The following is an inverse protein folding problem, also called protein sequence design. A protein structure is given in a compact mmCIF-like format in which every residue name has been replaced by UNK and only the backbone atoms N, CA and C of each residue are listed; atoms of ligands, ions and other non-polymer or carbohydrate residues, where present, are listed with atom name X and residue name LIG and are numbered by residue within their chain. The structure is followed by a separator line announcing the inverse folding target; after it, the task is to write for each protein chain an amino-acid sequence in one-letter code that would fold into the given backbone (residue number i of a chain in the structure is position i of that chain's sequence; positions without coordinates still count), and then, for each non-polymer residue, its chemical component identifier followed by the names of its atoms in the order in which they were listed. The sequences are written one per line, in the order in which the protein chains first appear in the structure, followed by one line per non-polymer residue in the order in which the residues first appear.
data_IF_108312506602
#
_entry.id   IF_108312506602
#
_cell.length_a   1.000
_cell.length_b   1.000
_cell.length_c   1.000
_cell.angle_alpha   90.00
_cell.angle_beta   90.00
_cell.angle_gamma   90.00
#
_symmetry.space_group_name_H-M   'P 1'
#
loop_
_entity.id
_entity.type
_entity.pdbx_description
1 polymer ?
#
# COMPACT_ATOMS: atom_id res chain seq x y z
N UNK A 1 -1.05 3.11 -47.46
CA UNK A 1 0.00 3.82 -47.10
C UNK A 1 0.20 4.04 -45.63
N UNK A 2 1.59 3.98 -45.38
CA UNK A 2 1.55 3.95 -44.24
C UNK A 2 1.53 5.87 -43.34
N UNK A 3 1.06 6.00 -42.91
CA UNK A 3 1.08 7.51 -42.38
C UNK A 3 2.22 7.75 -41.03
N UNK A 4 3.03 8.19 -41.74
CA UNK A 4 4.76 8.40 -41.32
C UNK A 4 4.22 10.67 -41.05
N UNK A 5 4.61 11.03 -39.86
CA UNK A 5 4.64 12.22 -39.72
C UNK A 5 6.21 12.55 -39.41
N UNK A 6 6.48 13.68 -40.23
CA UNK A 6 8.20 13.92 -40.17
C UNK A 6 8.54 14.54 -38.78
N UNK A 7 9.93 14.41 -38.91
CA UNK A 7 10.34 14.43 -37.15
C UNK A 7 10.74 15.92 -36.85
N UNK A 8 10.72 17.02 -38.09
CA UNK A 8 10.54 18.52 -37.71
C UNK A 8 9.03 19.07 -36.93
N UNK A 9 8.09 18.23 -37.14
CA UNK A 9 7.26 18.47 -36.27
C UNK A 9 7.14 17.69 -34.84
N UNK A 10 8.28 17.26 -34.62
CA UNK A 10 8.41 16.40 -33.05
C UNK A 10 7.56 17.56 -31.89
N UNK A 11 8.42 19.32 -31.82
CA UNK A 11 8.23 19.27 -30.90
C UNK A 11 7.11 20.99 -31.00
N UNK A 12 6.95 20.61 -32.13
CA UNK A 12 6.22 21.92 -32.46
C UNK A 12 4.31 21.36 -32.87
N UNK A 13 4.18 20.47 -33.07
CA UNK A 13 2.64 20.08 -32.96
C UNK A 13 1.93 19.67 -32.03
N UNK A 14 1.20 20.31 -31.29
CA UNK A 14 0.45 20.54 -30.06
C UNK A 14 -0.83 19.54 -30.68
N UNK A 15 -1.62 19.87 -31.26
CA UNK A 15 -3.09 18.88 -31.85
C UNK A 15 -3.14 18.43 -32.75
N UNK A 16 -3.36 17.34 -32.89
CA UNK A 16 -3.61 16.11 -33.92
C UNK A 16 -4.61 15.11 -34.05
N UNK A 17 -5.96 15.80 -35.13
CA UNK A 17 -7.09 15.15 -35.84
C UNK A 17 -6.89 14.08 -36.38
N UNK A 18 -7.20 12.93 -36.14
CA UNK A 18 -7.21 11.60 -36.92
C UNK A 18 -7.82 10.73 -36.67
N UNK A 19 -9.47 11.44 -36.45
CA UNK A 19 -11.05 11.40 -36.62
C UNK A 19 -11.77 10.46 -37.36
N UNK A 20 -12.25 9.60 -37.48
CA UNK A 20 -13.78 9.28 -38.84
C UNK A 20 -12.43 9.00 -40.08
N UNK A 21 -11.39 8.10 -39.85
CA UNK A 21 -10.62 7.75 -40.70
C UNK A 21 -10.44 6.11 -41.01
N UNK A 22 -9.68 5.39 -41.41
CA UNK A 22 -9.49 3.92 -41.81
C UNK A 22 -8.33 3.59 -41.38
N UNK A 23 -8.01 3.68 -40.21
CA UNK A 23 -6.24 3.68 -39.62
C UNK A 23 -6.82 1.91 -39.45
N UNK A 24 -5.66 1.25 -39.40
CA UNK A 24 -5.15 -0.01 -39.33
C UNK A 24 -4.81 0.32 -37.67
N UNK A 25 -3.90 1.27 -37.76
CA UNK A 25 -3.06 1.52 -36.04
C UNK A 25 -2.75 2.74 -36.07
N UNK A 26 -2.32 3.12 -34.80
CA UNK A 26 -1.74 4.32 -34.49
C UNK A 26 -0.22 3.86 -34.88
N UNK A 27 0.03 5.12 -35.89
CA UNK A 27 1.64 5.39 -36.56
C UNK A 27 2.31 5.58 -35.35
N UNK A 28 3.33 4.64 -35.30
CA UNK A 28 4.65 4.83 -34.55
C UNK A 28 5.46 6.30 -34.71
N UNK A 29 4.99 7.50 -35.70
CA UNK A 29 5.75 8.79 -35.89
C UNK A 29 5.00 9.42 -34.77
N UNK A 30 3.62 8.90 -34.36
CA UNK A 30 2.73 10.21 -33.69
C UNK A 30 3.26 10.07 -32.17
N UNK A 31 3.93 8.54 -31.80
CA UNK A 31 4.67 8.44 -30.28
C UNK A 31 6.37 9.56 -30.10
N UNK A 32 6.63 9.89 -31.26
CA UNK A 32 7.92 10.86 -31.21
C UNK A 32 7.51 11.96 -30.99
N UNK A 33 5.60 12.48 -31.13
CA UNK A 33 5.34 14.05 -31.69
C UNK A 33 5.57 14.58 -29.35
N UNK A 34 6.67 14.89 -29.29
CA UNK A 34 6.73 15.36 -27.60
C UNK A 34 6.42 16.61 -27.23
N UNK A 35 5.85 17.60 -28.53
CA UNK A 35 5.00 18.30 -28.55
C UNK A 35 3.45 18.43 -28.23
N UNK A 36 3.22 16.97 -28.56
CA UNK A 36 1.39 17.03 -28.38
C UNK A 36 0.88 17.03 -27.23
N UNK A 37 -0.25 17.86 -27.06
CA UNK A 37 -1.24 18.15 -25.88
C UNK A 37 -2.26 17.34 -26.20
N UNK A 38 -2.67 17.49 -27.21
CA UNK A 38 -4.60 16.51 -27.79
C UNK A 38 -3.71 15.98 -29.03
N UNK A 39 -4.84 14.23 -28.88
CA UNK A 39 -4.43 13.54 -29.92
C UNK A 39 -6.15 12.98 -30.23
N UNK A 40 -6.40 12.87 -31.34
CA UNK A 40 -7.90 12.49 -31.56
C UNK A 40 -8.01 11.21 -32.65
N UNK A 41 -8.44 10.34 -32.47
CA UNK A 41 -8.53 9.11 -32.12
C UNK A 41 -9.51 8.21 -32.88
N UNK A 42 -11.22 8.64 -32.70
CA UNK A 42 -11.99 8.31 -32.50
C UNK A 42 -12.48 8.19 -33.52
N UNK A 43 -13.41 6.90 -34.55
CA UNK A 43 -14.00 6.64 -35.33
C UNK A 43 -13.16 5.57 -36.50
N UNK A 44 -11.99 5.13 -35.82
CA UNK A 44 -11.22 4.01 -36.69
C UNK A 44 -11.29 2.85 -36.18
N UNK A 45 -11.90 1.85 -36.77
CA UNK A 45 -12.57 0.74 -36.26
C UNK A 45 -11.01 -0.58 -36.67
N UNK A 46 -10.28 0.10 -37.47
CA UNK A 46 -8.75 -0.46 -38.03
C UNK A 46 -8.24 -0.96 -36.42
N UNK A 47 -7.80 0.30 -35.19
CA UNK A 47 -7.35 0.40 -34.33
C UNK A 47 -7.92 -0.38 -33.16
N UNK A 48 -7.13 -1.27 -33.28
CA UNK A 48 -7.35 -2.74 -31.92
C UNK A 48 -6.06 -2.71 -30.93
N UNK A 49 -5.31 -1.87 -31.30
CA UNK A 49 -4.29 -1.89 -30.09
C UNK A 49 -3.99 -0.23 -29.96
N UNK A 50 -3.32 -0.02 -28.96
CA UNK A 50 -2.65 1.34 -28.96
C UNK A 50 -0.92 1.27 -28.87
N UNK A 51 -0.11 1.78 -28.81
CA UNK A 51 1.41 1.26 -29.19
C UNK A 51 1.49 1.87 -27.61
N UNK A 52 2.58 1.41 -26.66
CA UNK A 52 2.95 1.38 -25.39
C UNK A 52 3.47 3.05 -25.34
N UNK A 53 4.49 3.36 -26.02
CA UNK A 53 5.31 4.36 -26.37
C UNK A 53 4.55 5.36 -26.49
N UNK A 54 2.62 5.43 -27.05
CA UNK A 54 1.73 6.34 -26.27
C UNK A 54 1.86 7.36 -24.89
N UNK A 55 2.52 6.45 -24.12
CA UNK A 55 3.04 6.64 -22.76
C UNK A 55 4.12 7.42 -22.25
N UNK A 56 4.49 7.52 -23.24
CA UNK A 56 5.97 8.66 -22.99
C UNK A 56 5.52 10.29 -23.66
N UNK A 57 4.93 10.57 -24.62
CA UNK A 57 4.57 11.81 -24.21
C UNK A 57 4.03 12.19 -23.17
N UNK A 58 4.47 13.28 -22.36
CA UNK A 58 4.45 13.96 -21.20
C UNK A 58 3.35 14.88 -21.28
N UNK A 59 3.12 15.90 -22.07
CA UNK A 59 2.52 16.87 -22.29
C UNK A 59 0.55 16.77 -23.15
N UNK A 60 0.60 15.46 -23.35
CA UNK A 60 -0.77 15.06 -23.70
C UNK A 60 -1.76 14.50 -22.81
N UNK A 61 -2.37 15.73 -22.90
CA UNK A 61 -3.54 15.71 -21.86
C UNK A 61 -4.87 14.92 -21.82
N UNK A 62 -5.19 15.17 -23.45
CA UNK A 62 -6.38 14.77 -24.23
C UNK A 62 -6.01 13.87 -24.84
N UNK A 63 -6.73 12.87 -25.04
CA UNK A 63 -6.73 11.72 -26.12
C UNK A 63 -8.27 10.84 -26.43
N UNK A 64 -8.28 11.07 -27.48
CA UNK A 64 -9.85 10.96 -27.59
C UNK A 64 -9.83 9.44 -28.35
N UNK A 65 -10.16 8.38 -27.75
CA UNK A 65 -10.53 6.55 -28.26
C UNK A 65 -11.84 6.44 -28.10
N UNK A 66 -12.92 6.71 -28.68
CA UNK A 66 -14.16 6.82 -28.87
C UNK A 66 -14.65 5.57 -30.12
N UNK A 67 -15.54 4.78 -29.96
CA UNK A 67 -15.52 3.59 -31.02
C UNK A 67 -14.16 2.82 -31.48
N UNK A 68 -13.40 2.65 -30.40
CA UNK A 68 -12.19 2.03 -30.91
C UNK A 68 -12.34 0.87 -30.25
N UNK A 69 -12.17 -0.60 -31.16
CA UNK A 69 -12.14 -1.65 -30.51
C UNK A 69 -10.92 -2.33 -30.06
N UNK A 70 -10.51 -1.27 -29.18
CA UNK A 70 -8.86 -1.26 -28.18
C UNK A 70 -9.15 -2.75 -27.49
N UNK A 71 -8.28 -3.59 -27.51
CA UNK A 71 -8.24 -5.00 -26.54
C UNK A 71 -6.56 -4.72 -25.78
N UNK A 72 -6.13 -4.27 -25.95
CA UNK A 72 -5.39 -4.23 -25.08
C UNK A 72 -5.27 -3.02 -23.72
N UNK A 73 -5.95 -2.14 -23.65
CA UNK A 73 -6.66 -1.51 -22.44
C UNK A 73 -7.70 -2.15 -22.02
N UNK A 74 -7.70 -2.32 -20.45
CA UNK A 74 -9.22 -3.13 -20.04
C UNK A 74 -9.99 -1.41 -20.09
N UNK A 75 -11.02 -2.03 -19.96
CA UNK A 75 -12.72 -1.09 -20.08
C UNK A 75 -12.53 -0.34 -19.02
N UNK A 76 -12.30 -0.48 -17.76
CA UNK A 76 -12.14 0.26 -16.50
C UNK A 76 -11.20 1.16 -16.71
N UNK A 77 -10.38 0.91 -17.17
CA UNK A 77 -8.96 2.19 -17.36
C UNK A 77 -9.28 3.04 -18.45
N UNK A 78 -9.86 3.06 -19.82
CA UNK A 78 -10.59 3.92 -20.29
C UNK A 78 -11.39 4.59 -20.01
N UNK A 79 -12.32 4.27 -19.02
CA UNK A 79 -13.37 5.04 -18.61
C UNK A 79 -12.65 6.05 -17.27
N UNK A 80 -11.50 5.49 -17.24
CA UNK A 80 -10.65 6.95 -15.93
C UNK A 80 -10.13 8.06 -16.58
N UNK A 81 -10.21 8.15 -18.01
CA UNK A 81 -9.95 8.92 -19.05
C UNK A 81 -8.47 9.17 -19.28
N UNK A 82 -7.94 9.72 -20.31
CA UNK A 82 -6.73 10.09 -20.79
C UNK A 82 -5.56 9.65 -19.98
N UNK A 83 -5.27 10.14 -18.62
CA UNK A 83 -4.30 10.25 -17.99
C UNK A 83 -4.02 9.10 -17.67
N UNK A 84 -5.17 8.19 -17.29
CA UNK A 84 -5.43 6.74 -16.75
C UNK A 84 -4.56 5.48 -18.11
N UNK A 85 -5.29 6.13 -18.85
CA UNK A 85 -4.71 5.35 -20.37
C UNK A 85 -3.02 5.53 -20.58
N UNK A 86 -2.75 6.87 -20.61
CA UNK A 86 -1.18 7.01 -21.06
C UNK A 86 -0.28 6.51 -19.53
N UNK A 87 -1.05 6.63 -18.82
CA UNK A 87 -0.21 6.22 -17.35
C UNK A 87 -0.02 4.39 -17.17
N UNK A 88 -1.13 3.69 -17.99
CA UNK A 88 -1.09 2.30 -17.82
C UNK A 88 -0.41 2.00 -19.41
N UNK A 89 -0.37 2.55 -20.68
CA UNK A 89 0.56 2.30 -21.59
C UNK A 89 1.82 2.63 -21.14
N UNK A 90 2.37 3.57 -20.17
CA UNK A 90 3.70 3.73 -19.83
C UNK A 90 4.17 2.46 -18.85
N UNK A 91 3.09 1.94 -17.92
CA UNK A 91 3.26 0.30 -17.24
C UNK A 91 3.65 -0.34 -17.98
N UNK A 92 3.21 -0.70 -18.91
CA UNK A 92 3.31 -1.91 -19.96
C UNK A 92 4.44 -1.56 -20.78
N UNK A 93 4.91 -0.44 -21.41
CA UNK A 93 6.40 0.05 -22.03
C UNK A 93 7.26 -0.69 -20.73
N UNK A 94 7.31 -0.38 -19.78
CA UNK A 94 7.92 -0.42 -18.59
C UNK A 94 7.93 -1.65 -18.18
N UNK A 95 7.49 -3.14 -18.70
CA UNK A 95 7.21 -4.68 -18.26
C UNK A 95 6.78 -4.38 -16.94
N UNK A 96 5.45 -3.38 -16.27
CA UNK A 96 5.59 -3.08 -15.17
C UNK A 96 4.61 -4.55 -14.52
N UNK A 97 4.94 -4.94 -13.49
CA UNK A 97 4.55 -5.65 -12.76
C UNK A 97 3.08 -5.62 -11.47
N UNK A 98 2.05 -6.29 -10.81
CA UNK A 98 1.94 -6.40 -10.05
C UNK A 98 2.08 -6.22 -8.78
N UNK A 99 2.76 -4.87 -7.66
CA UNK A 99 3.33 -5.31 -6.66
C UNK A 99 2.30 -6.06 -5.34
N UNK A 100 2.79 -6.98 -4.98
CA UNK A 100 2.09 -7.24 -4.03
C UNK A 100 2.18 -7.16 -2.53
N UNK A 101 3.58 -6.35 -2.26
CA UNK A 101 4.31 -6.23 -1.40
C UNK A 101 3.76 -4.41 -0.56
N UNK A 102 3.85 -4.99 0.89
CA UNK A 102 2.80 -3.85 1.67
C UNK A 102 4.01 -3.61 2.34
N UNK A 103 4.22 -2.50 3.17
CA UNK A 103 4.73 -2.65 4.79
C UNK A 103 3.94 -2.26 5.56
N UNK A 104 3.81 -3.07 6.30
CA UNK A 104 3.45 -3.45 7.91
C UNK A 104 4.01 -2.98 9.13
N UNK A 105 3.98 -2.07 9.92
CA UNK A 105 4.49 -1.70 11.24
C UNK A 105 3.70 -1.62 12.34
N UNK A 106 3.94 -2.38 13.33
CA UNK A 106 3.67 -3.03 14.48
C UNK A 106 4.07 -1.67 15.55
N UNK A 107 3.31 -1.14 16.01
CA UNK A 107 3.62 -0.48 17.11
C UNK A 107 2.59 -0.17 18.87
N UNK A 108 3.02 -0.39 20.07
CA UNK A 108 2.85 0.06 20.72
C UNK A 108 3.57 0.12 22.48
N UNK A 109 3.07 0.51 23.06
CA UNK A 109 3.98 0.04 24.65
C UNK A 109 4.69 -0.67 24.48
N UNK A 110 5.90 -1.13 25.41
CA UNK A 110 6.98 -1.96 25.91
C UNK A 110 5.43 -3.44 26.84
N UNK A 111 5.91 -4.67 26.39
CA UNK A 111 5.29 -6.00 26.68
C UNK A 111 3.82 -6.05 27.25
N UNK A 112 2.97 -5.37 25.39
CA UNK A 112 1.81 -5.59 25.11
C UNK A 112 1.79 -6.65 24.14
N UNK A 113 2.74 -7.67 24.07
CA UNK A 113 2.36 -8.64 23.36
C UNK A 113 2.70 -8.58 22.15
N UNK A 114 3.52 -7.54 21.60
CA UNK A 114 3.36 -6.78 20.07
C UNK A 114 4.50 -8.18 19.35
N UNK A 115 5.65 -8.71 19.86
CA UNK A 115 6.43 -9.80 19.45
C UNK A 115 5.93 -11.24 19.02
N UNK A 116 4.86 -11.46 20.35
CA UNK A 116 3.78 -12.75 20.48
C UNK A 116 3.00 -12.71 19.43
N UNK A 117 2.03 -11.21 18.87
CA UNK A 117 1.13 -11.16 17.56
C UNK A 117 1.37 -11.24 16.71
N UNK A 118 2.78 -11.24 16.05
CA UNK A 118 3.65 -11.17 14.87
C UNK A 118 3.62 -12.70 14.71
N UNK A 119 4.48 -13.57 15.69
CA UNK A 119 4.47 -14.95 15.13
C UNK A 119 3.30 -15.64 15.41
N UNK A 120 2.56 -15.62 15.98
CA UNK A 120 1.15 -16.07 16.22
C UNK A 120 0.14 -15.70 14.48
N UNK A 121 0.74 -14.36 14.30
CA UNK A 121 -0.09 -14.12 12.66
C UNK A 121 0.69 -14.89 11.65
N UNK A 122 1.96 -14.81 11.53
CA UNK A 122 2.69 -15.68 10.49
C UNK A 122 2.39 -17.40 11.07
N UNK A 123 2.65 -18.29 11.92
CA UNK A 123 2.98 -19.24 12.06
C UNK A 123 1.10 -20.20 12.51
N UNK A 124 0.26 -19.07 12.86
CA UNK A 124 -0.70 -19.64 13.59
C UNK A 124 -0.93 -20.42 14.88
N UNK A 125 0.21 -20.61 15.56
CA UNK A 125 0.65 -21.44 16.76
C UNK A 125 0.82 -20.60 18.17
N UNK A 126 0.89 -20.58 18.88
CA UNK A 126 1.04 -20.17 20.42
C UNK A 126 3.27 -19.71 20.40
N UNK A 127 3.64 -18.23 20.76
CA UNK A 127 5.41 -19.05 20.74
C UNK A 127 5.18 -20.14 22.07
N UNK A 128 6.45 -20.85 21.59
CA UNK A 128 6.78 -21.71 22.87
C UNK A 128 7.99 -20.95 23.60
N UNK A 129 8.75 -20.09 23.44
CA UNK A 129 9.66 -18.95 24.04
C UNK A 129 9.74 -17.65 22.88
N UNK A 130 10.35 -16.55 23.37
CA UNK A 130 10.53 -15.16 23.20
C UNK A 130 11.39 -14.82 24.14
N UNK A 131 12.87 -14.50 23.52
CA UNK A 131 13.94 -13.84 23.96
C UNK A 131 14.51 -13.49 22.66
N UNK A 132 14.66 -12.06 21.97
CA UNK A 132 14.93 -11.57 21.52
C UNK A 132 14.89 -9.54 22.13
N UNK A 133 16.19 -9.23 22.58
CA UNK A 133 16.44 -8.13 22.74
C UNK A 133 16.86 -6.95 21.48
N UNK A 134 16.26 -7.15 20.41
CA UNK A 134 16.31 -6.37 19.52
C UNK A 134 15.32 -5.64 19.42
N UNK A 135 15.80 -4.15 19.44
CA UNK A 135 14.66 -2.87 19.09
C UNK A 135 14.16 -3.21 18.24
N UNK A 136 14.50 -3.46 16.69
CA UNK A 136 13.65 -3.54 15.60
C UNK A 136 13.62 -4.71 14.91
N UNK A 137 13.17 -5.42 14.53
CA UNK A 137 12.90 -6.69 13.77
C UNK A 137 12.14 -6.73 12.67
N UNK A 138 12.54 -6.98 11.68
CA UNK A 138 11.95 -7.04 10.34
C UNK A 138 11.57 -9.19 9.72
N UNK A 139 10.84 -9.28 9.16
CA UNK A 139 10.48 -10.22 8.84
C UNK A 139 9.49 -10.38 7.53
N UNK A 140 8.85 -11.15 6.66
CA UNK A 140 8.15 -11.11 5.84
C UNK A 140 7.11 -12.11 5.88
N UNK A 141 6.36 -11.70 5.65
CA UNK A 141 4.58 -12.26 6.39
C UNK A 141 3.96 -12.56 4.65
N UNK A 142 3.18 -13.95 4.16
CA UNK A 142 2.51 -13.90 3.04
C UNK A 142 1.18 -14.22 3.51
N UNK A 143 0.15 -13.36 3.73
CA UNK A 143 -1.29 -13.40 3.89
C UNK A 143 -2.01 -14.05 2.77
N UNK A 144 -2.20 -15.37 2.53
CA UNK A 144 -3.41 -15.64 1.55
C UNK A 144 -4.78 -14.88 1.51
N UNK A 145 -5.68 -14.78 0.75
CA UNK A 145 -6.89 -14.56 0.48
C UNK A 145 -7.82 -15.57 1.67
N UNK A 146 -8.43 -14.80 2.53
CA UNK A 146 -9.64 -15.46 3.19
C UNK A 146 -10.69 -16.23 2.15
N UNK A 147 -11.40 -17.33 2.71
CA UNK A 147 -12.10 -18.03 1.73
C UNK A 147 -14.09 -16.98 1.93
N UNK A 148 -14.02 -17.01 0.73
CA UNK A 148 -15.56 -16.34 0.15
C UNK A 148 -15.08 -14.27 0.02
N UNK A 149 -13.79 -14.33 0.59
CA UNK A 149 -13.94 -12.57 -0.47
C UNK A 149 -13.73 -12.78 -1.62
N UNK A 150 -14.53 -11.34 -1.96
CA UNK A 150 -14.33 -10.89 -3.64
C UNK A 150 -12.97 -10.35 -4.30
N UNK A 151 -12.04 -10.29 -3.78
CA UNK A 151 -10.65 -9.62 -4.42
C UNK A 151 -10.10 -10.16 -5.27
N UNK A 152 -9.46 -9.27 -5.99
CA UNK A 152 -8.75 -9.18 -7.35
C UNK A 152 -7.41 -10.10 -7.09
N UNK A 153 -6.99 -10.03 -5.81
CA UNK A 153 -5.81 -10.25 -5.34
C UNK A 153 -6.07 -11.36 -4.38
N UNK A 154 -5.01 -12.37 -4.85
CA UNK A 154 -4.78 -13.82 -4.17
C UNK A 154 -4.25 -13.69 -2.78
N UNK A 155 -3.38 -13.05 -2.96
CA UNK A 155 -2.20 -13.15 -1.92
C UNK A 155 -1.69 -11.37 -1.79
N UNK A 156 -1.23 -11.02 -0.35
CA UNK A 156 -0.98 -9.75 0.22
C UNK A 156 0.53 -9.90 0.65
N UNK A 157 1.84 -9.30 0.22
CA UNK A 157 3.01 -9.77 0.78
C UNK A 157 3.40 -8.77 1.80
N UNK A 158 3.67 -9.30 3.01
CA UNK A 158 3.72 -7.71 4.21
C UNK A 158 5.45 -7.92 4.53
N UNK A 159 6.29 -6.52 4.43
CA UNK A 159 7.50 -6.26 5.01
C UNK A 159 7.23 -5.94 6.74
N UNK A 160 6.90 -6.53 7.57
CA UNK A 160 6.74 -6.59 8.91
C UNK A 160 7.72 -5.85 9.48
N UNK A 161 7.17 -4.71 10.42
CA UNK A 161 8.60 -4.11 11.05
C UNK A 161 7.65 -4.48 12.84
N UNK A 162 8.41 -4.76 13.15
CA UNK A 162 8.32 -5.09 14.86
C UNK A 162 9.29 -4.05 15.46
N UNK A 163 8.42 -2.82 16.07
CA UNK A 163 8.90 -1.77 16.42
C UNK A 163 9.30 -2.19 18.25
N UNK A 164 10.29 -2.78 18.86
CA UNK A 164 10.46 -2.59 20.16
C UNK A 164 11.44 -1.80 20.97
N UNK A 165 11.60 -2.23 22.04
CA UNK A 165 13.10 -1.49 22.60
C UNK A 165 12.35 -0.21 23.82
N UNK A 166 13.13 -0.10 24.43
CA UNK A 166 12.49 1.01 25.91
C UNK A 166 12.27 2.38 25.25
N UNK A 167 11.36 3.03 26.26
CA UNK A 167 10.75 4.30 26.33
C UNK A 167 11.98 5.31 25.01
N UNK A 168 13.13 5.57 25.96
CA UNK A 168 14.02 6.09 25.30
C UNK A 168 14.35 6.25 23.53
N UNK A 169 13.94 5.34 23.21
CA UNK A 169 14.13 5.15 22.01
C UNK A 169 13.11 5.47 20.71
N UNK A 170 11.70 6.10 21.61
CA UNK A 170 10.71 5.86 20.94
C UNK A 170 10.85 7.21 19.50
N UNK A 171 11.64 8.04 19.95
CA UNK A 171 11.95 9.40 18.90
C UNK A 171 12.77 8.78 17.66
N UNK A 172 13.54 7.62 17.64
CA UNK A 172 14.32 6.83 16.85
C UNK A 172 13.53 6.07 16.08
N UNK A 173 12.69 5.85 16.55
CA UNK A 173 11.42 4.61 16.40
C UNK A 173 10.29 5.75 14.89
N UNK A 174 10.39 6.90 15.18
CA UNK A 174 9.29 7.51 14.40
C UNK A 174 10.34 7.90 12.88
N UNK A 175 11.66 7.87 12.80
CA UNK A 175 12.07 7.57 11.26
C UNK A 175 11.84 6.70 10.44
N UNK A 176 10.79 5.69 11.20
CA UNK A 176 10.70 4.57 10.18
C UNK A 176 8.94 4.39 9.56
N UNK A 177 8.51 5.59 10.17
CA UNK A 177 7.35 6.03 9.52
C UNK A 177 7.36 6.21 8.47
N UNK A 178 6.58 5.82 7.79
CA UNK A 178 6.50 6.30 6.39
C UNK A 178 4.76 6.08 5.82
N UNK A 179 4.56 6.77 4.82
CA UNK A 179 3.56 6.95 4.66
C UNK A 179 2.83 5.82 3.35
N UNK A 180 1.50 5.44 3.29
CA UNK A 180 0.99 4.19 2.44
C UNK A 180 1.51 2.75 3.10
N UNK A 181 1.21 2.46 4.34
CA UNK A 181 1.81 1.54 5.42
C UNK A 181 0.12 1.14 5.91
N UNK A 182 0.38 -0.41 6.61
CA UNK A 182 -0.79 -0.26 7.79
C UNK A 182 0.26 -0.60 9.00
N UNK A 183 -0.44 0.57 9.60
CA UNK A 183 0.37 0.40 10.85
C UNK A 183 -1.15 -0.36 11.70
N UNK A 184 -0.56 -1.02 12.73
CA UNK A 184 -1.10 -1.99 13.66
C UNK A 184 -0.87 -1.52 15.19
N UNK A 185 -1.67 -0.81 15.75
CA UNK A 185 -1.49 -0.29 17.24
C UNK A 185 -1.58 -1.49 18.51
N UNK A 186 -1.06 -1.77 19.25
CA UNK A 186 -0.92 -2.99 19.95
C UNK A 186 -1.64 -2.65 21.57
N UNK A 187 -1.91 -2.41 22.17
CA UNK A 187 -2.36 -2.39 23.61
C UNK A 187 -2.96 -3.64 24.40
N UNK A 188 -2.98 -3.84 25.90
CA UNK A 188 -3.44 -4.94 26.44
C UNK A 188 -4.98 -4.03 27.03
N UNK A 189 -5.86 -5.23 27.19
CA UNK A 189 -7.03 -4.53 27.56
C UNK A 189 -7.37 -4.95 28.98
N UNK A 190 -6.52 -5.62 29.52
CA UNK A 190 -6.61 -6.05 30.97
C UNK A 190 -5.92 -4.69 31.98
N UNK A 191 -5.48 -4.02 31.45
CA UNK A 191 -4.76 -2.44 31.39
C UNK A 191 -6.04 -1.53 31.54
N UNK A 192 -6.99 -1.95 30.87
CA UNK A 192 -8.20 -0.70 30.67
C UNK A 192 -8.18 0.29 30.86
N UNK A 193 -8.57 1.88 31.20
CA UNK A 193 -8.51 2.54 30.70
C UNK A 193 -7.21 3.87 30.46
N UNK A 194 -6.00 3.12 31.60
CA UNK A 194 -4.35 3.80 30.88
C UNK A 194 -3.53 3.15 30.24
N UNK A 195 -3.98 2.07 29.51
CA UNK A 195 -4.20 1.81 27.99
C UNK A 195 -4.67 2.13 27.22
N UNK A 196 -5.67 2.85 27.32
CA UNK A 196 -6.41 3.86 26.46
C UNK A 196 -5.53 5.12 26.14
N UNK A 197 -5.20 5.69 27.13
CA UNK A 197 -4.78 7.13 26.98
C UNK A 197 -3.09 6.83 26.56
N UNK A 198 -2.59 5.91 26.81
CA UNK A 198 -1.31 5.75 26.16
C UNK A 198 -1.54 5.29 24.35
N UNK A 199 -2.70 4.62 23.78
CA UNK A 199 -3.14 4.78 22.57
C UNK A 199 -2.89 6.36 22.28
N UNK A 200 -3.05 7.10 22.69
CA UNK A 200 -3.56 8.50 21.98
C UNK A 200 -1.94 9.27 21.73
N UNK A 201 -0.77 8.66 22.43
CA UNK A 201 0.56 9.23 22.27
C UNK A 201 1.04 8.84 20.56
N UNK A 202 0.49 6.99 20.46
CA UNK A 202 0.96 6.43 18.87
C UNK A 202 0.07 7.24 17.77
N UNK A 203 -0.83 6.63 18.34
CA UNK A 203 -2.56 7.55 17.14
C UNK A 203 -1.70 8.99 16.68
N UNK A 204 -1.34 10.11 17.60
CA UNK A 204 -1.15 11.33 17.20
C UNK A 204 0.55 11.50 16.24
N UNK A 205 1.19 10.68 16.57
CA UNK A 205 2.72 10.20 15.81
C UNK A 205 2.54 10.01 14.91
N UNK A 206 1.54 9.03 14.78
CA UNK A 206 1.30 8.27 13.13
C UNK A 206 0.49 9.45 12.40
N UNK A 207 -0.73 10.01 12.34
CA UNK A 207 -1.32 11.48 11.72
C UNK A 207 0.13 12.11 11.44
N UNK A 208 0.97 12.41 12.63
CA UNK A 208 1.86 13.80 12.14
C UNK A 208 2.92 13.36 11.30
N UNK A 209 3.46 11.99 11.04
CA UNK A 209 4.05 11.38 10.00
C UNK A 209 3.50 10.64 8.91
N UNK A 210 2.39 10.49 9.04
CA UNK A 210 2.03 9.20 7.94
C UNK A 210 0.69 8.82 7.91
N UNK A 211 -0.03 10.52 6.95
CA UNK A 211 -1.55 10.73 7.41
C UNK A 211 -2.58 10.37 6.59
N UNK A 212 -1.79 9.30 5.13
CA UNK A 212 -2.62 8.62 4.30
C UNK A 212 -2.01 7.19 4.70
N UNK A 213 -1.51 6.66 5.79
CA UNK A 213 -1.51 5.20 6.64
C UNK A 213 -2.83 4.76 7.21
N UNK A 214 -3.35 3.48 7.28
CA UNK A 214 -4.47 2.99 7.66
C UNK A 214 -3.79 2.23 8.92
N UNK A 215 -5.10 3.01 9.98
CA UNK A 215 -4.66 2.28 11.33
C UNK A 215 -5.36 1.30 11.83
N UNK A 216 -5.03 0.29 12.14
CA UNK A 216 -5.73 -0.82 13.32
C UNK A 216 -5.34 -0.88 14.45
N UNK A 217 -6.22 -0.92 15.67
CA UNK A 217 -5.79 -1.11 16.91
C UNK A 217 -6.44 -2.07 17.61
N UNK A 218 -5.24 -3.06 17.59
CA UNK A 218 -5.81 -4.12 18.44
C UNK A 218 -4.92 -4.53 19.68
N UNK A 219 -6.61 -4.84 20.67
CA UNK A 219 -6.33 -5.32 21.68
C UNK A 219 -5.85 -6.91 21.98
N UNK A 220 -5.14 -6.97 22.92
CA UNK A 220 -4.45 -7.77 23.23
C UNK A 220 -5.03 -8.30 24.45
N UNK A 221 -4.78 -9.66 24.95
CA UNK A 221 -4.74 -10.31 26.79
C UNK A 221 -6.44 -10.04 26.76
N UNK A 222 -7.27 -10.75 25.77
CA UNK A 222 -8.84 -10.85 26.04
C UNK A 222 -9.23 -12.26 27.16
N UNK A 223 -8.29 -13.13 27.15
CA UNK A 223 -8.29 -14.12 27.82
C UNK A 223 -8.07 -13.76 29.39
N UNK A 224 -7.32 -12.72 29.97
CA UNK A 224 -7.52 -11.59 30.97
C UNK A 224 -8.81 -10.95 31.33
N UNK A 225 -10.10 -10.58 30.33
CA UNK A 225 -11.14 -10.44 30.79
C UNK A 225 -12.00 -11.23 31.12
N UNK A 226 -12.47 -11.13 32.54
CA UNK A 226 -13.35 -11.94 33.09
C UNK A 226 -14.70 -12.08 31.79
N UNK A 227 -14.92 -13.36 31.66
CA UNK A 227 -16.31 -13.55 30.71
C UNK A 227 -17.76 -12.90 31.44
N UNK A 228 -18.25 -13.16 32.51
CA UNK A 228 -19.52 -12.31 32.74
C UNK A 228 -19.31 -11.01 32.31
N UNK A 229 -18.31 -9.90 32.40
CA UNK A 229 -18.25 -8.38 31.47
C UNK A 229 -17.45 -8.14 30.38
N UNK A 230 -17.34 -9.34 30.23
CA UNK A 230 -16.87 -9.02 28.54
C UNK A 230 -16.65 -8.26 27.61
N UNK A 231 -18.40 -8.51 27.22
CA UNK A 231 -18.87 -7.42 25.93
C UNK A 231 -18.70 -6.38 26.36
N UNK A 232 -19.66 -6.19 27.83
CA UNK A 232 -20.00 -4.74 28.45
C UNK A 232 -18.14 -3.67 28.50
N UNK A 233 -17.31 -4.53 29.12
CA UNK A 233 -16.13 -4.10 29.40
C UNK A 233 -15.45 -3.38 27.69
N UNK A 234 -15.79 -4.26 26.99
CA UNK A 234 -14.43 -4.05 25.46
C UNK A 234 -16.21 -2.96 24.70
N UNK A 235 -16.77 -2.76 24.88
CA UNK A 235 -17.53 -2.30 24.23
C UNK A 235 -17.56 -0.71 25.13
N UNK A 236 -17.19 -0.54 26.46
CA UNK A 236 -16.81 0.91 27.29
C UNK A 236 -15.77 0.70 26.76
N UNK A 237 -14.35 0.08 26.51
CA UNK A 237 -12.78 0.41 26.01
C UNK A 237 -13.37 0.98 24.37
N UNK A 238 -13.77 0.43 23.21
CA UNK A 238 -14.19 0.75 22.22
C UNK A 238 -14.94 2.14 21.84
N UNK A 239 -15.70 2.43 23.10
CA UNK A 239 -16.20 3.96 22.98
C UNK A 239 -14.87 4.71 23.14
N UNK A 240 -14.58 4.57 24.44
CA UNK A 240 -13.13 5.10 24.74
C UNK A 240 -11.89 5.38 23.84
N UNK A 241 -11.51 4.58 23.38
CA UNK A 241 -11.08 4.82 21.84
C UNK A 241 -11.23 5.41 20.56
N UNK A 242 -12.52 5.40 20.47
CA UNK A 242 -13.24 6.29 19.29
C UNK A 242 -13.94 7.53 19.90
N UNK A 243 -13.87 8.12 21.25
CA UNK A 243 -13.89 9.00 21.80
C UNK A 243 -13.28 9.98 21.71
N UNK A 244 -11.78 9.28 21.49
CA UNK A 244 -10.39 9.87 21.28
C UNK A 244 -10.31 10.53 19.57
N UNK A 245 -10.71 9.69 18.99
CA UNK A 245 -10.63 9.80 17.43
C UNK A 245 -11.69 10.53 16.68
N UNK A 246 -12.94 10.55 17.16
CA UNK A 246 -13.81 11.19 16.75
C UNK A 246 -14.70 12.44 17.64
N UNK A 247 -15.13 13.42 17.18
CA UNK A 247 -15.71 14.48 17.81
C UNK A 247 -17.30 13.73 18.36
N UNK A 248 -17.93 14.68 18.95
CA UNK A 248 -19.08 14.61 19.62
C UNK A 248 -20.45 14.34 18.50
N UNK A 249 -20.24 14.89 17.34
CA UNK A 249 -20.66 14.89 16.04
C UNK A 249 -20.07 14.03 15.25
N UNK A 250 -19.41 12.88 15.47
CA UNK A 250 -19.12 12.18 14.62
C UNK A 250 -17.74 11.91 13.25
N UNK A 251 -17.73 12.63 13.26
CA UNK A 251 -16.45 13.73 12.30
C UNK A 251 -15.24 12.91 12.92
N UNK A 252 -14.33 13.01 12.00
CA UNK A 252 -13.07 12.74 12.86
C UNK A 252 -12.52 13.48 13.22
N UNK A 253 -11.47 13.40 14.67
CA UNK A 253 -11.07 14.10 15.20
C UNK A 253 -9.85 14.97 14.52
N UNK A 254 -9.81 16.29 14.76
CA UNK A 254 -8.03 16.66 14.28
C UNK A 254 -7.05 16.38 14.78
N UNK A 255 -5.76 16.02 14.09
CA UNK A 255 -4.70 15.31 14.69
C UNK A 255 -4.99 13.76 14.90
N UNK A 256 -5.94 13.13 14.57
CA UNK A 256 -5.92 11.57 14.46
C UNK A 256 -6.21 10.62 13.63
N UNK A 257 -5.96 9.66 13.27
CA UNK A 257 -6.30 8.88 11.99
C UNK A 257 -7.62 8.46 11.55
N UNK A 258 -8.70 8.50 10.80
CA UNK A 258 -9.30 7.99 10.84
C UNK A 258 -9.96 6.58 11.29
N UNK A 259 -10.38 6.59 12.36
CA UNK A 259 -10.74 5.06 12.78
C UNK A 259 -11.91 5.27 13.14
N UNK A 260 -12.56 3.65 12.98
CA UNK A 260 -14.04 3.63 13.19
C UNK A 260 -13.98 2.08 13.79
N UNK A 261 -14.76 1.44 13.92
CA UNK A 261 -15.52 0.39 14.96
C UNK A 261 -14.65 -1.03 13.76
N UNK A 262 -14.74 -0.71 12.77
CA UNK A 262 -13.99 -1.56 11.90
C UNK A 262 -12.55 -2.00 11.61
N UNK A 263 -12.41 -0.53 12.26
CA UNK A 263 -10.47 -0.95 12.79
C UNK A 263 -10.27 -1.40 13.67
N UNK A 264 -11.20 -1.60 14.53
CA UNK A 264 -10.70 -2.53 16.71
C UNK A 264 -10.89 -3.23 16.57
N UNK A 265 -9.82 -4.26 16.86
CA UNK A 265 -10.08 -5.47 17.17
C UNK A 265 -9.45 -6.20 18.43
N UNK A 266 -10.41 -7.16 19.03
CA UNK A 266 -9.73 -7.91 19.83
C UNK A 266 -9.50 -9.24 20.05
N UNK A 267 -8.60 -9.67 20.37
CA UNK A 267 -7.72 -10.98 20.54
C UNK A 267 -7.07 -11.58 22.06
N UNK A 268 -6.85 -12.95 22.05
CA UNK A 268 -6.07 -13.38 22.72
C UNK A 268 -4.86 -14.23 22.27
N UNK A 269 -3.17 -13.73 22.79
CA UNK A 269 -2.17 -14.74 22.18
C UNK A 269 -2.28 -15.77 22.47
N UNK A 270 -2.94 -16.23 23.63
CA UNK A 270 -3.23 -17.14 24.21
C UNK A 270 -4.08 -18.70 24.02
N UNK A 271 -4.90 -18.14 23.50
CA UNK A 271 -6.61 -18.62 23.36
C UNK A 271 -6.44 -18.89 22.15
N UNK A 272 -5.98 -18.22 21.10
CA UNK A 272 -5.95 -17.97 19.58
C UNK A 272 -7.22 -17.19 19.24
N UNK A 273 -8.11 -16.70 20.28
CA UNK A 273 -9.12 -16.10 20.30
C UNK A 273 -9.30 -14.70 19.49
N UNK A 274 -9.69 -14.63 18.15
CA UNK A 274 -10.29 -13.45 17.29
C UNK A 274 -9.04 -13.81 16.12
N UNK A 275 -7.92 -14.79 16.33
CA UNK A 275 -6.97 -14.40 15.25
C UNK A 275 -7.63 -14.64 13.66
N UNK A 276 -8.09 -15.50 13.38
CA UNK A 276 -8.70 -15.54 11.81
C UNK A 276 -9.53 -13.93 11.64
N UNK A 277 -10.12 -13.67 12.41
CA UNK A 277 -10.65 -12.31 12.03
C UNK A 277 -10.13 -11.11 12.40
N UNK A 278 -9.30 -11.14 12.87
CA UNK A 278 -7.45 -10.07 12.63
C UNK A 278 -7.08 -10.07 11.13
N UNK A 279 -6.98 -11.80 10.57
CA UNK A 279 -6.43 -12.24 9.19
C UNK A 279 -7.22 -11.64 8.39
N UNK A 280 -8.59 -11.78 8.17
CA UNK A 280 -9.39 -11.45 7.62
C UNK A 280 -9.84 -9.78 7.42
N UNK A 281 -9.55 -8.68 8.43
CA UNK A 281 -9.53 -7.60 8.38
C UNK A 281 -8.08 -7.33 7.69
N UNK A 282 -7.31 -7.49 8.57
CA UNK A 282 -5.95 -6.51 7.57
C UNK A 282 -5.79 -6.94 6.54
N UNK A 283 -6.57 -8.34 5.70
CA UNK A 283 -6.34 -8.63 4.08
C UNK A 283 -7.56 -7.86 3.44
N UNK A 284 -8.99 -7.56 4.31
CA UNK A 284 -10.22 -6.74 3.36
C UNK A 284 -9.28 -5.13 3.67
N UNK A 285 -8.98 -4.39 4.59
CA UNK A 285 -8.23 -3.54 4.91
C UNK A 285 -6.97 -2.80 3.71
N UNK A 286 -6.20 -4.29 3.94
CA UNK A 286 -5.12 -3.56 2.37
C UNK A 286 -5.62 -3.54 0.88
N UNK A 287 -6.50 -4.43 0.77
CA UNK A 287 -7.19 -4.60 -0.66
C UNK A 287 -7.76 -3.27 -0.76
N UNK A 288 -8.61 -2.19 0.01
CA UNK A 288 -8.56 -1.13 0.05
C UNK A 288 -8.03 0.31 0.43
N UNK A 289 -7.34 0.18 0.57
CA UNK A 289 -5.78 0.86 0.83
C UNK A 289 -5.39 1.79 -1.01
N UNK A 290 -5.87 2.94 -0.53
CA UNK A 290 -5.88 3.72 -1.99
C UNK A 290 -4.26 4.67 -1.29
N UNK A 291 -3.47 4.86 -2.88
CA UNK A 291 -2.47 5.99 -3.16
C UNK A 291 -3.47 7.35 -3.39
N UNK A 292 -3.51 8.40 -1.66
CA UNK A 292 -4.23 9.38 -1.90
C UNK A 292 -3.25 10.70 -2.54
N UNK A 293 -1.77 10.25 -2.48
CA UNK A 293 -0.72 11.15 -2.84
C UNK A 293 -0.20 11.41 -4.34
N UNK A 294 -0.78 10.60 -5.13
CA UNK A 294 -0.57 10.54 -6.88
C UNK A 294 -1.39 10.89 -7.28
N UNK A 295 -1.29 12.01 -7.95
CA UNK A 295 -2.07 12.36 -9.16
C UNK A 295 -2.86 11.91 -10.33
N UNK A 296 -2.53 10.25 -9.89
CA UNK A 296 -3.02 9.49 -11.08
C UNK A 296 -4.01 8.76 -9.83
N UNK A 297 -5.11 9.25 -9.96
CA UNK A 297 -6.43 8.66 -10.01
C UNK A 297 -6.30 7.60 -8.91
N UNK A 298 -6.53 7.52 -7.40
CA UNK A 298 -7.22 6.58 -6.82
C UNK A 298 -6.76 5.06 -6.75
N UNK A 299 -5.55 5.00 -6.92
CA UNK A 299 -5.20 3.56 -7.49
C UNK A 299 -4.95 2.65 -5.92
N UNK A 300 -5.42 1.24 -5.87
CA UNK A 300 -5.20 0.54 -4.94
C UNK A 300 -3.74 0.41 -4.90
N UNK A 301 -3.43 0.36 -3.18
CA UNK A 301 -1.77 0.18 -3.28
C UNK A 301 -1.83 -1.17 -3.56
N UNK A 302 -2.45 -2.25 -2.65
CA UNK A 302 -2.45 -3.63 -3.33
C UNK A 302 -2.46 -4.17 -4.51
N UNK A 303 -1.43 -4.13 -5.45
CA UNK A 303 -1.80 -5.15 -7.15
C UNK A 303 -1.40 -3.35 -8.01
N UNK A 304 -1.07 -2.25 -7.23
CA UNK A 304 -0.39 -1.69 -8.19
C UNK A 304 0.54 -1.94 -9.45
N UNK A 305 0.84 -1.80 -10.56
CA UNK A 305 1.82 -2.09 -11.35
C UNK A 305 3.16 -1.21 -10.81
N UNK A 306 4.41 -1.74 -10.66
CA UNK A 306 5.58 -1.05 -10.68
C UNK A 306 6.70 -1.61 -11.72
N UNK A 307 7.17 -0.71 -11.96
CA UNK A 307 8.53 -1.17 -13.30
C UNK A 307 9.37 -2.15 -12.78
N UNK A 308 9.67 -2.96 -14.01
CA UNK A 308 10.39 -4.13 -13.56
C UNK A 308 12.04 -3.95 -13.02
N UNK A 309 12.21 -2.55 -13.12
CA UNK A 309 13.57 -2.34 -12.87
C UNK A 309 13.47 -1.93 -11.49
N UNK A 310 12.58 -1.78 -10.90
CA UNK A 310 12.44 -1.84 -9.18
C UNK A 310 12.73 -3.04 -8.55
N UNK A 311 11.33 -3.91 -9.16
CA UNK A 311 11.75 -5.09 -8.58
C UNK A 311 13.54 -5.92 -8.78
N UNK A 312 13.67 -5.46 -10.02
CA UNK A 312 15.24 -5.76 -10.22
C UNK A 312 16.45 -5.27 -9.33
N UNK A 313 15.62 -4.26 -9.30
CA UNK A 313 16.98 -3.29 -7.95
C UNK A 313 16.98 -3.65 -6.70
N UNK A 314 15.34 -4.21 -5.84
CA UNK A 314 15.24 -4.82 -4.94
C UNK A 314 15.78 -6.26 -4.45
N UNK A 315 15.72 -6.72 -5.95
CA UNK A 315 16.65 -8.38 -6.10
C UNK A 315 18.08 -8.18 -5.81
N UNK A 316 18.36 -7.12 -6.39
CA UNK A 316 19.88 -6.82 -6.32
C UNK A 316 20.52 -6.52 -4.86
N UNK A 317 19.63 -5.60 -4.14
CA UNK A 317 19.82 -5.19 -2.69
C UNK A 317 20.24 -6.14 -1.99
N UNK A 318 18.90 -7.39 -2.09
CA UNK A 318 18.85 -8.28 -1.14
C UNK A 318 19.78 -9.57 -1.56
N UNK A 319 20.26 -9.58 -2.55
CA UNK A 319 20.84 -10.71 -2.88
C UNK A 319 22.41 -9.90 -2.15
N UNK A 320 22.86 -8.42 -2.47
CA UNK A 320 24.12 -7.87 -1.56
C UNK A 320 24.15 -8.00 0.09
N UNK A 321 22.95 -7.71 0.43
CA UNK A 321 22.78 -7.83 1.59
C UNK A 321 22.70 -9.45 2.11
N UNK A 322 22.72 -10.73 1.51
CA UNK A 322 22.56 -11.47 1.72
C UNK A 322 24.32 -12.18 2.21
N UNK A 323 25.08 -11.50 0.17
CA UNK A 323 26.76 -11.51 0.30
C UNK A 323 27.30 -10.59 1.87
N UNK A 324 26.93 -9.92 2.06
CA UNK A 324 27.63 -8.89 2.87
C UNK A 324 27.40 -9.93 4.21
N UNK A 325 25.64 -10.32 4.91
CA UNK A 325 26.02 -11.01 5.88
C UNK A 325 26.85 -12.52 6.21
N UNK A 326 27.13 -13.17 4.89
CA UNK A 326 28.02 -14.53 5.02
C UNK A 326 29.25 -13.97 5.12
N UNK A 327 29.81 -12.92 4.62
CA UNK A 327 30.99 -12.27 4.86
C UNK A 327 31.40 -11.66 5.87
N UNK A 328 30.55 -11.50 6.88
CA UNK A 328 30.64 -10.34 7.65
C UNK A 328 30.85 -9.08 7.28
N UNK A 329 30.62 -8.27 6.46
CA UNK A 329 30.70 -7.57 5.69
C UNK A 329 29.75 -6.23 6.11
N UNK A 330 30.29 -5.02 6.14
CA UNK A 330 29.50 -3.74 6.50
C UNK A 330 28.47 -3.91 6.45
N UNK A 331 26.99 -3.40 6.30
CA UNK A 331 25.77 -3.51 5.56
C UNK A 331 25.85 -1.90 4.80
N UNK A 332 26.75 -1.24 4.99
CA UNK A 332 26.49 0.15 4.27
C UNK A 332 27.88 0.11 3.15
N UNK A 333 27.34 1.07 2.08
CA UNK A 333 28.52 1.15 1.19
C UNK A 333 29.23 2.05 1.51
N UNK A 334 30.97 1.47 1.34
CA UNK A 334 31.99 2.15 2.01
C UNK A 334 32.36 3.47 0.60
N UNK A 335 32.76 4.38 1.34
CA UNK A 335 33.48 5.99 -0.03
C UNK A 335 34.12 5.06 -0.58
N UNK A 336 34.98 4.34 -0.75
CA UNK A 336 35.65 3.46 -1.81
C UNK A 336 34.44 2.55 -3.07
N UNK A 337 33.59 2.72 -2.12
CA UNK A 337 32.43 1.63 -3.03
C UNK A 337 31.46 2.62 -3.57
N UNK A 338 31.45 4.38 -3.32
CA UNK A 338 30.45 4.68 -3.72
C UNK A 338 31.47 5.77 -4.83
N UNK A 339 32.41 5.31 -4.88
CA UNK A 339 33.57 6.15 -5.43
C UNK A 339 33.53 5.40 -7.31
#
# INVERSE_FOLDING_TARGET
PFLEFPAFLSDSLEVLYLNDNQLDSVPQSVCLLKGLTELYLGNNPGIRELPPELGQLANLWQLDIEELNISNVPAEIRKEGPKTVLAYLRAQLRKAEKCKLMKMIIIGPPRQGKSTLIEILQTGKVPQMMHSDATIRTTKWELPKPVGHKAKVDSVEFNVWDIGGPASMSTVNQCFFTDKALYIVVWNLALGEEAVANLQFWLLNIEAKAPNSVVLVVGTHLDLIETKFRVERIATLRAYVLALCRSPSGSRATGFPDITFKHLHELSCKTLEGLDGLRQLIFHVTCNMKDIGSSICSQKLAGRLIPRSYLSLQEAVLAEQHRRSQNDDVQYLTDRQIE
#
